data_IF_375699076503
#
_entry.id   IF_375699076503
#
_cell.length_a   1.000
_cell.length_b   1.000
_cell.length_c   1.000
_cell.angle_alpha   90.00
_cell.angle_beta   90.00
_cell.angle_gamma   90.00
#
_symmetry.space_group_name_H-M   'P 1'
#
loop_
_entity.id
_entity.type
_entity.pdbx_description
1 polymer ?
#
# COMPACT_ATOMS: atom_id res chain seq x y z
N UNK A 1 3.75 -24.44 -27.22
CA UNK A 1 3.46 -22.87 -27.19
C UNK A 1 4.29 -22.34 -25.90
N UNK A 2 4.76 -21.00 -25.65
CA UNK A 2 4.92 -20.98 -24.19
C UNK A 2 4.02 -20.56 -23.44
N UNK A 3 3.52 -20.89 -21.99
CA UNK A 3 2.77 -20.59 -21.27
C UNK A 3 1.98 -18.77 -21.46
N UNK A 4 3.31 -18.22 -21.44
CA UNK A 4 3.03 -16.54 -21.02
C UNK A 4 2.69 -16.32 -22.50
N UNK A 5 2.65 -16.90 -23.85
CA UNK A 5 2.00 -16.36 -25.22
C UNK A 5 1.08 -17.05 -25.31
N UNK A 6 0.88 -17.79 -24.56
CA UNK A 6 -0.78 -18.63 -24.84
C UNK A 6 -1.98 -17.30 -24.43
N UNK A 7 -1.20 -16.89 -22.85
CA UNK A 7 -2.26 -15.61 -21.91
C UNK A 7 -2.34 -14.76 -22.66
N UNK A 8 -1.51 -14.42 -23.53
CA UNK A 8 -1.36 -13.45 -23.69
C UNK A 8 -2.10 -12.96 -25.22
N UNK A 9 -2.11 -13.91 -26.04
CA UNK A 9 -3.46 -14.43 -27.24
C UNK A 9 -4.18 -13.93 -26.68
N UNK A 10 -5.19 -14.93 -26.11
CA UNK A 10 -6.48 -14.92 -25.52
C UNK A 10 -6.52 -13.46 -24.59
N UNK A 11 -5.56 -12.99 -23.77
CA UNK A 11 -6.31 -11.40 -23.09
C UNK A 11 -6.56 -10.43 -24.45
N UNK A 12 -5.87 -10.75 -25.40
CA UNK A 12 -6.16 -9.55 -26.54
C UNK A 12 -7.28 -10.03 -27.49
N UNK A 13 -7.34 -11.17 -27.63
CA UNK A 13 -8.20 -11.80 -28.43
C UNK A 13 -9.46 -11.52 -27.71
N UNK A 14 -9.90 -12.01 -26.61
CA UNK A 14 -11.08 -11.67 -25.02
C UNK A 14 -11.42 -9.68 -25.17
N UNK A 15 -10.19 -8.82 -25.47
CA UNK A 15 -10.59 -7.75 -25.11
C UNK A 15 -10.89 -6.71 -26.78
N UNK A 16 -10.59 -6.93 -27.34
CA UNK A 16 -10.85 -7.18 -28.59
C UNK A 16 -12.36 -7.93 -28.98
N UNK A 17 -12.71 -8.24 -28.62
CA UNK A 17 -14.35 -9.30 -29.25
C UNK A 17 -14.97 -9.72 -28.14
N UNK A 18 -16.51 -10.08 -28.31
CA UNK A 18 -17.39 -10.35 -27.57
C UNK A 18 -16.92 -12.57 -27.77
N UNK A 19 -17.68 -12.32 -26.55
CA UNK A 19 -17.58 -13.96 -26.34
C UNK A 19 -18.17 -14.80 -27.27
N UNK A 20 -19.50 -14.27 -27.63
CA UNK A 20 -20.09 -14.67 -29.34
C UNK A 20 -19.47 -14.75 -30.37
N UNK A 21 -18.62 -13.63 -30.61
CA UNK A 21 -17.88 -13.47 -32.11
C UNK A 21 -16.10 -14.03 -31.81
N UNK A 22 -16.22 -14.57 -30.94
CA UNK A 22 -15.13 -15.81 -30.44
C UNK A 22 -15.51 -17.15 -30.49
N UNK A 23 -16.84 -16.93 -30.78
CA UNK A 23 -17.62 -18.52 -30.44
C UNK A 23 -17.78 -19.08 -32.01
N UNK A 24 -18.19 -18.07 -32.59
CA UNK A 24 -18.62 -18.21 -33.77
C UNK A 24 -18.14 -18.56 -35.01
N UNK A 25 -18.99 -18.67 -36.37
CA UNK A 25 -17.88 -19.46 -37.21
C UNK A 25 -17.05 -20.73 -36.94
N UNK A 26 -17.26 -21.63 -36.38
CA UNK A 26 -16.39 -22.65 -35.84
C UNK A 26 -14.72 -22.23 -35.29
N UNK A 27 -14.74 -21.35 -34.66
CA UNK A 27 -13.41 -20.82 -33.88
C UNK A 27 -12.65 -19.89 -35.00
N UNK A 28 -13.15 -19.37 -35.80
CA UNK A 28 -12.06 -18.37 -36.48
C UNK A 28 -11.68 -17.07 -36.32
N UNK A 29 -11.45 -17.06 -35.45
CA UNK A 29 -11.03 -16.32 -34.71
C UNK A 29 -10.07 -16.59 -33.45
N UNK A 30 -10.28 -17.56 -33.00
CA UNK A 30 -8.75 -18.60 -32.33
C UNK A 30 -7.95 -18.65 -32.94
N UNK A 31 -8.46 -19.57 -34.42
CA UNK A 31 -7.47 -19.71 -35.67
C UNK A 31 -6.41 -18.61 -36.04
N UNK A 32 -7.37 -17.60 -36.23
CA UNK A 32 -6.40 -16.32 -36.96
C UNK A 32 -5.25 -15.83 -35.77
N UNK A 33 -6.01 -15.57 -34.28
CA UNK A 33 -5.51 -15.24 -33.22
C UNK A 33 -3.78 -16.58 -32.91
N UNK A 34 -3.95 -17.70 -33.22
CA UNK A 34 -3.17 -18.68 -32.92
C UNK A 34 -2.19 -18.98 -33.96
N UNK A 35 -2.82 -18.80 -35.33
CA UNK A 35 -1.94 -19.37 -36.43
C UNK A 35 -2.00 -20.95 -36.62
N UNK A 36 -3.29 -21.51 -36.96
CA UNK A 36 -3.69 -22.74 -36.42
C UNK A 36 -4.57 -23.30 -37.66
N UNK A 37 -4.71 -24.58 -38.43
CA UNK A 37 -5.58 -24.48 -38.99
C UNK A 37 -7.07 -25.29 -38.64
N UNK A 38 -6.66 -25.88 -37.69
CA UNK A 38 -7.91 -26.64 -36.48
C UNK A 38 -7.90 -26.06 -34.97
N UNK A 39 -9.21 -25.61 -34.53
CA UNK A 39 -9.05 -25.14 -33.18
C UNK A 39 -8.81 -26.06 -32.32
N UNK A 40 -9.32 -27.60 -32.59
CA UNK A 40 -9.52 -28.46 -31.85
C UNK A 40 -8.63 -28.92 -31.18
N UNK A 41 -7.10 -28.64 -31.83
CA UNK A 41 -5.86 -28.92 -31.59
C UNK A 41 -5.61 -27.59 -30.28
N UNK A 42 -6.38 -26.37 -29.46
CA UNK A 42 -6.33 -25.88 -28.64
C UNK A 42 -7.09 -26.53 -27.58
N UNK A 43 -8.08 -27.14 -27.78
CA UNK A 43 -8.79 -28.25 -26.85
C UNK A 43 -8.32 -29.08 -26.29
N UNK A 44 -6.84 -29.59 -26.31
CA UNK A 44 -5.94 -30.78 -26.56
C UNK A 44 -5.33 -30.22 -25.39
N UNK A 45 -5.27 -28.62 -25.17
CA UNK A 45 -3.78 -28.24 -24.27
C UNK A 45 -5.05 -27.74 -22.86
N UNK A 46 -4.36 -28.49 -21.90
CA UNK A 46 -5.24 -27.68 -20.58
C UNK A 46 -4.65 -26.44 -19.99
N UNK A 47 -3.96 -26.09 -20.87
CA UNK A 47 -3.22 -25.02 -20.26
C UNK A 47 -4.53 -23.47 -20.93
N UNK A 48 -4.09 -23.93 -22.29
CA UNK A 48 -5.17 -22.94 -23.01
C UNK A 48 -6.58 -22.99 -22.34
N UNK A 49 -7.11 -24.45 -22.28
CA UNK A 49 -8.41 -24.46 -22.08
C UNK A 49 -8.67 -24.07 -20.56
N UNK A 50 -7.68 -23.39 -19.56
CA UNK A 50 -7.62 -23.33 -18.45
C UNK A 50 -8.17 -21.75 -18.43
N UNK A 51 -6.99 -20.96 -19.23
CA UNK A 51 -7.07 -19.92 -19.21
C UNK A 51 -8.63 -19.27 -20.01
N UNK A 52 -8.70 -19.95 -21.06
CA UNK A 52 -10.03 -19.67 -21.60
C UNK A 52 -11.00 -19.35 -20.90
N UNK A 53 -11.79 -20.26 -20.09
CA UNK A 53 -12.57 -20.59 -18.98
C UNK A 53 -12.35 -19.26 -18.11
N UNK A 54 -11.13 -19.36 -17.87
CA UNK A 54 -11.16 -17.89 -16.75
C UNK A 54 -11.81 -16.14 -17.54
N UNK A 55 -10.97 -16.32 -18.41
CA UNK A 55 -10.87 -15.60 -19.32
C UNK A 55 -12.12 -15.01 -19.90
N UNK A 56 -13.16 -15.71 -20.14
CA UNK A 56 -14.77 -16.09 -20.86
C UNK A 56 -15.58 -15.33 -19.49
N UNK A 57 -14.87 -16.11 -18.24
CA UNK A 57 -16.07 -15.50 -17.05
C UNK A 57 -15.69 -14.06 -16.68
N UNK A 58 -14.51 -13.67 -16.99
CA UNK A 58 -13.85 -12.68 -16.44
C UNK A 58 -14.70 -11.28 -17.85
N UNK A 59 -14.33 -11.66 -19.29
CA UNK A 59 -15.26 -10.82 -20.33
C UNK A 59 -16.57 -10.78 -19.64
N UNK A 60 -17.26 -11.87 -19.51
CA UNK A 60 -19.11 -11.67 -19.31
C UNK A 60 -19.07 -10.29 -17.72
N UNK A 61 -18.42 -10.32 -16.81
CA UNK A 61 -18.40 -9.57 -16.28
C UNK A 61 -17.97 -8.09 -16.76
N UNK A 62 -17.23 -8.19 -17.68
CA UNK A 62 -16.59 -6.97 -18.93
C UNK A 62 -18.13 -6.51 -19.19
N UNK A 63 -18.63 -7.17 -19.95
CA UNK A 63 -19.47 -6.45 -20.34
C UNK A 63 -20.76 -6.36 -19.96
N UNK A 64 -20.94 -7.13 -18.95
CA UNK A 64 -22.38 -6.73 -18.14
C UNK A 64 -21.75 -5.18 -17.47
N UNK A 65 -20.55 -4.91 -16.69
CA UNK A 65 -19.91 -3.27 -16.47
C UNK A 65 -20.06 -2.29 -17.50
N UNK A 66 -19.83 -2.80 -18.67
CA UNK A 66 -19.89 -1.83 -20.29
C UNK A 66 -21.03 -1.36 -20.06
N UNK A 67 -22.18 -2.78 -20.17
CA UNK A 67 -23.61 -2.28 -20.34
C UNK A 67 -24.31 -1.60 -19.04
N UNK A 68 -23.72 -1.74 -17.87
CA UNK A 68 -24.64 -0.95 -16.73
C UNK A 68 -24.27 0.20 -16.75
N UNK A 69 -22.81 0.23 -16.86
CA UNK A 69 -22.30 1.64 -16.04
C UNK A 69 -21.54 2.53 -17.29
N UNK A 70 -21.25 3.48 -16.84
CA UNK A 70 -20.22 5.04 -18.14
C UNK A 70 -19.25 5.59 -17.33
N UNK A 71 -18.56 5.78 -18.38
CA UNK A 71 -17.55 6.91 -17.53
C UNK A 71 -17.06 6.35 -16.14
N UNK A 72 -16.99 7.84 -15.61
CA UNK A 72 -16.12 7.18 -14.24
C UNK A 72 -16.66 6.28 -13.60
N UNK A 73 -18.04 6.17 -13.17
CA UNK A 73 -18.45 5.18 -12.52
C UNK A 73 -18.96 3.48 -13.27
N UNK A 74 -18.38 3.36 -14.39
CA UNK A 74 -17.56 2.22 -14.70
C UNK A 74 -16.31 2.54 -14.60
N UNK A 75 -15.03 3.07 -14.68
CA UNK A 75 -13.93 3.12 -13.91
C UNK A 75 -14.12 2.42 -12.52
N UNK A 76 -15.00 2.74 -11.71
CA UNK A 76 -15.11 2.67 -9.98
C UNK A 76 -15.46 0.83 -10.25
N UNK A 77 -16.40 0.63 -10.72
CA UNK A 77 -16.84 -0.83 -10.97
C UNK A 77 -15.79 -1.58 -11.04
N UNK A 78 -14.90 -1.28 -12.10
CA UNK A 78 -13.92 -1.96 -12.72
C UNK A 78 -12.79 -2.29 -11.43
N UNK A 79 -12.06 -0.68 -10.98
CA UNK A 79 -11.55 -1.09 -9.85
C UNK A 79 -12.48 -2.04 -8.39
N UNK A 80 -13.19 -1.73 -8.09
CA UNK A 80 -14.24 -2.65 -7.42
C UNK A 80 -14.05 -4.30 -7.33
N UNK A 81 -14.09 -4.53 -8.56
CA UNK A 81 -13.70 -6.03 -9.02
C UNK A 81 -12.99 -6.43 -8.73
N UNK A 82 -11.44 -5.67 -9.15
CA UNK A 82 -9.94 -5.89 -9.00
C UNK A 82 -9.99 -5.74 -7.43
N UNK A 83 -10.28 -4.97 -6.68
CA UNK A 83 -10.28 -5.34 -5.02
C UNK A 83 -10.87 -6.37 -4.48
N UNK A 84 -12.28 -6.67 -4.96
CA UNK A 84 -12.36 -8.04 -5.06
C UNK A 84 -11.82 -8.87 -4.94
N UNK A 85 -11.09 -9.57 -6.26
CA UNK A 85 -10.50 -10.32 -6.82
C UNK A 85 -9.13 -10.95 -6.09
N UNK A 86 -8.60 -9.01 -5.79
CA UNK A 86 -7.09 -9.40 -4.77
C UNK A 86 -7.30 -9.48 -3.53
N UNK A 87 -8.58 -9.41 -2.92
CA UNK A 87 -8.81 -9.73 -1.38
C UNK A 87 -8.86 -11.42 -1.56
N UNK A 88 -9.43 -12.21 -2.65
CA UNK A 88 -9.05 -13.46 -2.87
C UNK A 88 -7.89 -14.04 -3.06
N UNK A 89 -6.86 -12.80 -2.49
CA UNK A 89 -5.77 -13.68 -3.22
C UNK A 89 -5.23 -14.35 -4.31
N UNK A 90 -5.73 -13.80 -5.72
CA UNK A 90 -5.47 -14.43 -6.71
C UNK A 90 -4.84 -13.42 -7.61
N UNK A 91 -3.71 -13.35 -6.88
CA UNK A 91 -2.93 -12.17 -8.09
C UNK A 91 -2.54 -12.25 -9.54
N UNK A 92 -2.53 -13.50 -9.95
CA UNK A 92 -2.78 -13.61 -11.12
C UNK A 92 -4.36 -13.01 -12.08
N UNK A 93 -4.98 -13.67 -11.41
CA UNK A 93 -6.54 -12.57 -12.03
C UNK A 93 -6.40 -11.33 -11.83
N UNK A 94 -5.95 -11.06 -10.96
CA UNK A 94 -5.59 -9.34 -10.82
C UNK A 94 -4.67 -8.94 -11.77
N UNK A 95 -3.68 -9.34 -12.41
CA UNK A 95 -3.27 -8.81 -13.35
C UNK A 95 -3.51 -9.34 -14.59
N UNK A 96 -4.68 -10.50 -14.80
CA UNK A 96 -5.61 -10.71 -16.39
C UNK A 96 -6.18 -9.78 -16.65
N UNK A 97 -7.29 -9.03 -15.53
CA UNK A 97 -8.30 -8.69 -15.41
C UNK A 97 -8.05 -7.13 -15.54
N UNK A 98 -7.13 -6.39 -14.70
CA UNK A 98 -6.23 -5.31 -15.20
C UNK A 98 -5.87 -4.92 -16.32
N UNK A 99 -5.39 -6.06 -17.35
CA UNK A 99 -4.86 -5.84 -18.55
C UNK A 99 -6.28 -6.08 -19.88
N UNK A 100 -6.81 -7.10 -19.46
CA UNK A 100 -8.43 -7.17 -19.88
C UNK A 100 -9.28 -5.60 -20.13
N UNK A 101 -9.23 -4.66 -19.20
CA UNK A 101 -9.64 -3.57 -18.96
C UNK A 101 -9.11 -2.40 -19.78
N UNK A 102 -7.59 -2.73 -19.00
CA UNK A 102 -6.56 -1.38 -19.88
C UNK A 102 -6.57 -1.44 -21.75
N UNK A 103 -6.55 -2.87 -21.98
CA UNK A 103 -7.07 -3.05 -23.69
C UNK A 103 -8.64 -3.01 -23.51
N UNK A 104 -9.77 -2.74 -23.41
CA UNK A 104 -11.04 -2.83 -23.82
C UNK A 104 -11.51 -1.29 -23.67
N UNK A 105 -10.89 -0.44 -22.31
CA UNK A 105 -11.67 0.69 -21.98
C UNK A 105 -10.85 1.63 -22.18
N UNK A 106 -9.67 1.60 -21.57
CA UNK A 106 -8.40 2.38 -21.80
C UNK A 106 -7.92 3.12 -22.81
N UNK A 107 -7.92 1.86 -24.31
CA UNK A 107 -7.41 2.23 -25.43
C UNK A 107 -8.30 2.68 -26.09
N UNK A 108 -9.85 2.26 -26.12
CA UNK A 108 -11.05 2.31 -27.31
C UNK A 108 -12.03 3.70 -26.71
N UNK A 109 -12.00 3.89 -25.54
CA UNK A 109 -13.74 3.96 -24.80
C UNK A 109 -13.42 5.29 -23.56
N UNK A 110 -12.21 5.28 -22.97
CA UNK A 110 -12.32 6.06 -21.84
C UNK A 110 -11.49 7.36 -22.34
N UNK A 111 -11.55 8.66 -21.57
CA UNK A 111 -10.95 9.95 -22.16
C UNK A 111 -9.76 9.62 -21.21
N UNK A 112 -8.95 10.82 -20.97
CA UNK A 112 -7.84 10.78 -20.13
C UNK A 112 -7.86 10.95 -18.59
N UNK A 113 -9.25 11.41 -18.23
CA UNK A 113 -9.29 11.56 -16.95
C UNK A 113 -9.79 10.19 -16.40
N UNK A 114 -10.33 9.42 -17.01
CA UNK A 114 -10.83 8.56 -16.92
C UNK A 114 -9.45 7.04 -16.95
N UNK A 115 -9.11 7.45 -17.97
CA UNK A 115 -7.88 6.48 -17.90
C UNK A 115 -6.88 7.00 -16.55
N UNK A 116 -6.69 8.27 -16.40
CA UNK A 116 -5.71 8.35 -15.18
C UNK A 116 -6.31 8.13 -13.83
N UNK A 117 -7.86 8.36 -13.60
CA UNK A 117 -8.95 7.77 -12.32
C UNK A 117 -8.37 6.21 -12.58
N UNK A 118 -8.45 5.41 -13.19
CA UNK A 118 -7.76 3.93 -13.17
C UNK A 118 -6.82 3.83 -12.87
N UNK A 119 -5.63 4.45 -13.74
CA UNK A 119 -4.34 4.39 -13.68
C UNK A 119 -3.75 4.60 -12.25
N UNK A 120 -4.51 5.85 -11.08
CA UNK A 120 -3.95 6.20 -10.08
C UNK A 120 -5.10 5.08 -8.88
N UNK A 121 -5.79 4.44 -9.54
CA UNK A 121 -6.90 3.23 -8.75
C UNK A 121 -5.77 1.62 -8.72
N UNK A 122 -5.23 1.72 -9.71
CA UNK A 122 -4.54 0.77 -9.78
C UNK A 122 -3.30 0.63 -8.84
N UNK A 123 -2.41 1.96 -9.21
CA UNK A 123 -1.25 2.56 -8.32
C UNK A 123 -1.35 1.68 -6.69
N UNK A 124 -2.56 2.68 -6.40
CA UNK A 124 -3.41 2.36 -4.75
C UNK A 124 -3.47 0.87 -4.50
N UNK A 125 -4.21 0.70 -5.53
CA UNK A 125 -4.36 -1.03 -5.41
C UNK A 125 -3.20 -2.00 -4.93
N UNK A 126 -2.19 -2.09 -6.14
CA UNK A 126 -1.15 -2.81 -6.49
C UNK A 126 0.52 -2.12 -5.36
N UNK A 127 0.48 -0.50 -5.54
CA UNK A 127 1.80 -0.40 -5.07
C UNK A 127 1.91 0.17 -3.99
N UNK A 128 0.84 0.51 -3.22
CA UNK A 128 0.58 1.36 -1.97
C UNK A 128 1.11 0.61 -0.96
N UNK A 129 1.85 0.76 0.74
CA UNK A 129 1.66 -0.09 1.57
C UNK A 129 0.91 0.26 2.36
N UNK A 130 0.74 -0.49 3.51
CA UNK A 130 -0.54 -0.24 4.56
C UNK A 130 0.14 0.98 5.19
N UNK A 131 1.06 1.03 5.85
CA UNK A 131 1.88 2.51 6.38
C UNK A 131 3.61 2.15 6.22
N UNK A 132 3.78 4.03 6.18
CA UNK A 132 5.10 4.16 6.36
C UNK A 132 4.91 4.37 7.66
N UNK A 133 6.87 3.90 8.20
CA UNK A 133 7.33 4.10 9.44
C UNK A 133 8.12 5.34 9.85
N UNK A 134 7.67 6.58 10.08
CA UNK A 134 8.55 7.61 10.71
C UNK A 134 9.53 7.58 12.11
N UNK A 135 10.49 7.37 12.08
CA UNK A 135 11.48 7.39 13.18
C UNK A 135 12.94 7.76 13.12
N UNK A 136 13.85 8.26 14.13
CA UNK A 136 14.95 8.42 14.65
C UNK A 136 15.70 7.20 14.91
N UNK A 137 16.72 7.40 14.88
CA UNK A 137 17.90 6.60 15.06
C UNK A 137 19.00 7.30 16.60
N UNK A 138 18.42 8.56 16.59
CA UNK A 138 18.90 9.68 17.98
C UNK A 138 18.63 8.82 18.76
N UNK A 139 19.43 8.81 19.56
CA UNK A 139 19.13 7.66 21.06
C UNK A 139 18.69 6.91 21.44
N UNK A 140 18.80 6.47 20.16
CA UNK A 140 18.32 4.55 19.93
C UNK A 140 19.09 4.01 21.17
N UNK A 141 20.35 4.08 21.35
CA UNK A 141 20.96 3.41 22.94
C UNK A 141 20.07 3.67 23.86
N UNK A 142 19.68 4.65 24.53
CA UNK A 142 18.87 5.38 25.73
C UNK A 142 17.26 4.25 25.48
N UNK A 143 16.74 4.73 24.13
CA UNK A 143 15.14 4.14 24.17
C UNK A 143 15.38 2.61 24.11
N UNK A 144 16.34 1.72 23.58
CA UNK A 144 16.64 1.02 23.05
C UNK A 144 16.63 0.07 25.13
N UNK A 145 17.34 0.68 25.87
CA UNK A 145 17.60 0.28 27.06
C UNK A 145 16.01 0.27 27.91
N UNK A 146 15.48 1.37 27.76
CA UNK A 146 14.08 1.74 28.15
C UNK A 146 12.73 0.22 27.90
N UNK A 147 13.11 0.13 26.68
CA UNK A 147 12.58 -0.79 26.40
C UNK A 147 13.25 -2.22 26.46
N UNK A 148 14.45 -2.69 26.86
CA UNK A 148 15.29 -3.73 27.12
C UNK A 148 14.77 -5.36 26.94
N UNK A 149 14.23 -5.78 27.97
CA UNK A 149 13.56 -6.86 28.27
C UNK A 149 12.55 -7.30 27.12
N UNK A 150 11.90 -6.00 26.54
CA UNK A 150 10.91 -6.78 25.50
C UNK A 150 11.56 -7.08 24.01
N UNK A 151 12.69 -5.96 23.93
CA UNK A 151 13.28 -6.14 22.90
C UNK A 151 14.20 -7.49 22.66
N UNK A 152 14.37 -7.67 23.73
CA UNK A 152 15.70 -9.16 23.72
C UNK A 152 14.88 -10.34 23.65
N UNK A 153 13.44 -10.21 24.22
CA UNK A 153 12.64 -11.59 24.14
C UNK A 153 12.30 -11.65 22.32
N UNK A 154 12.05 -10.31 22.01
CA UNK A 154 11.29 -10.33 20.54
C UNK A 154 12.11 -10.69 19.44
N UNK A 155 13.61 -10.26 19.94
CA UNK A 155 14.45 -10.35 18.26
C UNK A 155 15.81 -11.20 19.24
N UNK A 156 16.56 -11.45 20.48
CA UNK A 156 17.34 -12.64 20.60
C UNK A 156 18.53 -12.00 20.34
N UNK A 157 19.04 -12.62 19.99
CA UNK A 157 20.83 -12.49 19.17
C UNK A 157 20.78 -11.47 18.67
N UNK A 158 20.04 -11.18 17.51
CA UNK A 158 19.94 -10.01 16.52
C UNK A 158 19.52 -8.85 16.89
N UNK A 159 19.46 -8.80 18.42
CA UNK A 159 19.60 -7.19 19.52
C UNK A 159 20.89 -6.79 19.84
N UNK A 160 21.52 -7.94 19.93
CA UNK A 160 22.71 -7.75 20.65
C UNK A 160 24.20 -6.77 19.54
N UNK A 161 24.08 -7.21 18.17
CA UNK A 161 24.55 -6.76 17.38
C UNK A 161 24.85 -5.67 16.94
N UNK A 162 23.94 -4.31 17.02
CA UNK A 162 23.91 -3.36 16.56
C UNK A 162 22.91 -2.38 17.40
N UNK A 163 22.63 -2.39 18.21
CA UNK A 163 22.10 -1.49 19.82
C UNK A 163 22.10 -0.39 19.44
N UNK A 164 23.08 0.19 19.04
CA UNK A 164 23.33 1.95 19.22
C UNK A 164 23.13 2.42 18.17
N UNK A 165 23.05 1.92 16.86
CA UNK A 165 22.78 2.40 16.00
C UNK A 165 20.99 2.52 14.87
N UNK A 166 20.60 1.27 15.60
CA UNK A 166 19.39 0.59 15.36
C UNK A 166 18.25 0.88 16.46
N UNK A 167 16.84 1.83 16.16
CA UNK A 167 15.74 2.11 16.90
C UNK A 167 15.37 0.75 16.71
N UNK A 168 15.65 -0.50 17.76
CA UNK A 168 14.84 -1.98 17.59
C UNK A 168 13.35 -1.24 18.27
N UNK A 169 12.59 -0.48 18.92
CA UNK A 169 10.88 0.06 19.42
C UNK A 169 10.63 -0.19 18.07
N UNK A 170 11.01 0.98 17.24
CA UNK A 170 10.44 1.08 15.90
C UNK A 170 10.23 -0.18 15.02
N UNK A 171 11.84 -1.19 15.44
CA UNK A 171 11.47 -2.45 14.71
C UNK A 171 10.55 -3.33 15.46
N UNK A 172 10.48 -3.51 16.41
CA UNK A 172 9.35 -4.05 17.41
C UNK A 172 7.43 -3.11 16.74
N UNK A 173 7.91 -1.99 17.01
CA UNK A 173 6.10 -1.64 16.33
C UNK A 173 5.79 -2.21 14.81
N UNK A 174 6.56 -1.68 14.16
CA UNK A 174 6.45 -2.34 12.63
C UNK A 174 6.13 -4.10 12.78
N UNK A 175 6.78 -4.95 13.23
CA UNK A 175 6.83 -6.28 13.40
C UNK A 175 5.76 -6.28 13.91
N UNK A 176 4.95 -6.06 14.63
CA UNK A 176 3.69 -5.89 15.60
C UNK A 176 3.15 -5.49 14.79
N UNK A 177 2.95 -4.44 13.80
CA UNK A 177 2.03 -3.91 13.11
C UNK A 177 2.16 -5.14 11.38
N UNK A 178 2.88 -5.74 11.11
CA UNK A 178 2.44 -6.91 10.47
C UNK A 178 1.80 -8.02 10.96
N UNK A 179 2.27 -8.28 12.15
CA UNK A 179 2.11 -10.01 12.44
C UNK A 179 0.50 -9.89 13.03
N UNK A 180 0.20 -8.59 13.66
CA UNK A 180 -1.25 -9.03 14.26
C UNK A 180 -2.45 -8.92 12.82
N UNK A 181 -2.08 -8.09 11.70
CA UNK A 181 -2.61 -7.63 10.32
C UNK A 181 -2.82 -7.86 9.45
N UNK A 182 -1.52 -8.55 9.03
CA UNK A 182 -0.93 -9.09 7.52
C UNK A 182 -0.57 -7.53 7.11
N UNK A 183 -0.06 -7.08 7.78
CA UNK A 183 0.05 -5.22 7.24
C UNK A 183 1.77 -5.23 6.52
N UNK A 184 1.65 -4.41 5.09
CA UNK A 184 2.39 -4.19 4.08
C UNK A 184 3.20 -2.86 5.02
N UNK A 185 4.53 -3.19 4.91
CA UNK A 185 5.42 -2.01 5.53
C UNK A 185 5.64 -0.90 4.30
N UNK A 186 6.10 0.31 4.32
CA UNK A 186 7.24 0.70 4.00
C UNK A 186 8.46 1.38 5.57
N UNK A 187 9.42 0.36 5.63
CA UNK A 187 9.95 0.98 7.06
C UNK A 187 11.76 0.66 6.19
N UNK A 188 12.48 1.71 7.08
CA UNK A 188 14.21 1.09 6.82
C UNK A 188 14.34 0.07 7.43
N UNK A 189 14.60 -1.56 7.00
CA UNK A 189 15.07 -2.34 7.85
C UNK A 189 16.60 -2.33 7.28
N UNK A 190 17.02 -1.80 6.72
CA UNK A 190 18.87 -2.35 6.13
C UNK A 190 19.54 -1.07 6.45
N UNK A 191 19.54 0.11 7.01
CA UNK A 191 20.19 1.21 7.33
C UNK A 191 20.49 1.87 5.94
N UNK A 192 19.23 2.39 5.41
CA UNK A 192 19.41 3.20 4.25
C UNK A 192 19.87 4.81 5.27
N UNK A 193 21.45 4.94 4.34
CA UNK A 193 21.98 5.91 5.17
C UNK A 193 21.35 7.24 4.34
N UNK A 194 21.10 8.45 5.07
CA UNK A 194 20.58 9.43 4.63
C UNK A 194 21.40 10.36 4.28
N UNK A 195 21.10 10.43 2.59
CA UNK A 195 21.52 11.17 1.97
C UNK A 195 20.56 11.46 0.25
N UNK A 196 20.62 12.82 -0.37
CA UNK A 196 19.88 13.25 -1.54
C UNK A 196 19.41 12.48 -2.45
N UNK A 197 19.97 11.16 -3.01
CA UNK A 197 19.68 10.56 -3.86
C UNK A 197 18.57 9.34 -3.27
N UNK A 198 18.71 9.13 -1.59
CA UNK A 198 17.62 8.42 -1.03
C UNK A 198 16.55 9.13 -0.87
N UNK A 199 16.33 10.58 -0.65
CA UNK A 199 15.60 11.60 0.08
C UNK A 199 13.84 10.98 -0.95
N UNK A 200 14.61 10.98 -2.47
CA UNK A 200 13.51 11.50 -3.36
C UNK A 200 12.69 10.38 -3.19
N UNK A 201 13.50 8.75 -3.20
CA UNK A 201 12.90 7.41 -2.99
C UNK A 201 12.05 7.43 -1.05
N UNK A 202 12.61 7.73 -0.44
CA UNK A 202 11.49 7.85 1.12
C UNK A 202 10.26 8.72 0.82
N UNK A 203 10.97 10.06 0.18
CA UNK A 203 9.56 10.69 -0.02
C UNK A 203 8.42 10.63 -1.03
N UNK A 204 8.86 9.39 -1.80
CA UNK A 204 7.98 8.97 -2.84
C UNK A 204 7.22 7.80 -2.19
N UNK A 205 7.58 7.27 -1.55
CA UNK A 205 6.82 5.53 -0.52
C UNK A 205 6.35 6.87 0.92
N UNK A 206 6.51 7.72 1.55
CA UNK A 206 5.69 8.38 2.32
C UNK A 206 4.70 8.70 1.64
N UNK A 207 4.76 9.52 0.25
CA UNK A 207 3.34 9.54 -0.25
C UNK A 207 2.78 8.46 -1.05
N UNK A 208 3.24 7.22 -0.84
CA UNK A 208 2.34 6.16 -1.59
C UNK A 208 2.17 5.10 -0.65
N UNK A 209 1.68 5.41 0.61
CA UNK A 209 0.75 4.78 1.53
C UNK A 209 -0.48 5.17 2.18
N UNK A 210 -1.02 3.80 2.80
CA UNK A 210 -2.56 4.50 3.55
C UNK A 210 -2.34 5.22 4.58
N UNK A 211 -1.19 4.86 5.57
CA UNK A 211 -1.15 5.46 7.16
C UNK A 211 0.12 5.89 7.37
N UNK A 212 0.29 6.81 8.08
CA UNK A 212 1.74 7.48 8.47
C UNK A 212 1.79 7.69 9.71
N UNK A 213 2.80 6.17 10.26
CA UNK A 213 3.04 6.37 11.19
C UNK A 213 4.56 6.98 11.78
N UNK A 214 4.35 7.09 13.30
CA UNK A 214 5.50 7.72 13.62
C UNK A 214 5.81 7.92 15.20
N UNK A 215 7.15 6.89 15.35
CA UNK A 215 7.69 6.84 16.65
C UNK A 215 7.94 8.22 17.26
N UNK A 216 7.60 8.74 18.09
CA UNK A 216 8.04 10.31 18.44
C UNK A 216 8.28 9.87 19.78
N UNK A 217 9.92 10.82 19.98
CA UNK A 217 10.65 10.79 21.09
C UNK A 217 11.59 12.20 20.69
N UNK A 218 11.31 12.46 22.25
CA UNK A 218 11.89 14.29 22.12
C UNK A 218 13.42 14.39 21.72
N UNK A 219 14.65 13.25 20.99
CA UNK A 219 15.59 13.36 20.71
C UNK A 219 15.33 13.69 19.20
N UNK A 220 13.91 13.65 18.61
CA UNK A 220 13.69 14.64 17.26
C UNK A 220 14.05 15.46 16.88
N UNK A 221 13.86 16.34 18.39
CA UNK A 221 13.70 18.00 18.53
C UNK A 221 14.81 18.44 18.62
N UNK A 222 15.51 17.99 18.48
CA UNK A 222 17.40 18.05 19.09
C UNK A 222 18.17 18.58 18.33
N UNK A 223 17.89 18.46 16.72
CA UNK A 223 18.56 19.55 15.88
C UNK A 223 19.20 20.49 15.84
N UNK A 224 20.55 20.72 16.09
CA UNK A 224 21.18 21.69 15.57
C UNK A 224 20.53 22.90 14.59
N UNK A 225 20.90 23.98 14.56
CA UNK A 225 21.05 24.80 12.80
C UNK A 225 21.04 24.05 11.76
N UNK A 226 22.39 23.03 11.73
CA UNK A 226 22.82 23.04 10.14
C UNK A 226 22.13 21.16 9.96
N UNK A 227 21.35 20.61 11.24
CA UNK A 227 21.38 19.17 10.71
C UNK A 227 19.50 19.28 10.57
N UNK A 228 19.37 18.55 9.29
CA UNK A 228 18.24 18.21 8.57
C UNK A 228 16.89 17.22 9.77
N UNK A 229 16.26 17.77 10.35
CA UNK A 229 15.34 16.87 10.87
C UNK A 229 14.38 15.81 9.68
N UNK A 230 14.48 14.84 9.81
CA UNK A 230 13.76 13.98 8.45
C UNK A 230 12.47 13.59 8.93
N UNK A 231 12.17 13.30 9.84
CA UNK A 231 11.06 12.57 10.73
C UNK A 231 9.97 13.93 10.49
N UNK A 232 10.28 15.42 10.69
CA UNK A 232 9.07 16.81 10.27
C UNK A 232 9.17 16.88 8.64
N UNK A 233 10.22 16.30 7.81
CA UNK A 233 10.21 16.85 6.45
C UNK A 233 9.30 15.45 5.93
N UNK A 234 9.33 14.53 6.52
CA UNK A 234 8.75 13.25 5.93
C UNK A 234 7.21 13.54 6.25
N UNK A 235 6.73 14.24 7.67
CA UNK A 235 5.55 14.70 7.82
C UNK A 235 5.26 15.47 7.22
N UNK A 236 5.58 16.41 6.77
CA UNK A 236 5.61 17.54 5.91
C UNK A 236 5.10 17.05 4.47
N UNK A 237 5.60 16.41 4.42
CA UNK A 237 5.78 15.90 2.57
C UNK A 237 4.43 15.34 2.58
N UNK A 238 4.14 14.22 3.66
CA UNK A 238 2.63 13.59 3.71
C UNK A 238 1.73 14.79 3.99
N UNK A 239 1.87 15.65 4.75
CA UNK A 239 0.85 16.70 5.21
C UNK A 239 0.48 17.39 3.75
N UNK A 240 1.57 18.14 3.17
CA UNK A 240 1.11 18.53 1.51
C UNK A 240 1.06 17.58 0.85
N UNK A 241 1.30 16.14 0.61
CA UNK A 241 0.65 15.47 -0.43
C UNK A 241 -1.04 15.14 0.14
N UNK A 242 -1.47 14.83 1.51
CA UNK A 242 -2.91 14.88 1.58
C UNK A 242 -3.38 16.21 1.19
N UNK A 243 -3.21 17.15 1.59
CA UNK A 243 -3.82 18.84 1.36
C UNK A 243 -3.85 18.32 -0.17
N UNK A 244 -2.81 18.24 -1.25
CA UNK A 244 -3.13 18.03 -2.35
C UNK A 244 -4.30 17.28 -3.08
N UNK A 245 -4.16 16.33 -2.28
CA UNK A 245 -5.03 14.70 -3.14
C UNK A 245 -6.65 15.15 -2.69
N UNK A 246 -7.17 16.35 -2.03
CA UNK A 246 -8.34 16.27 -1.40
C UNK A 246 -9.02 15.39 -0.66
N UNK A 247 -7.98 14.32 -0.45
CA UNK A 247 -8.40 13.32 0.48
C UNK A 247 -8.32 14.15 1.99
N UNK A 248 -9.15 14.72 1.96
CA UNK A 248 -9.44 15.65 3.81
C UNK A 248 -9.16 14.57 5.09
N UNK A 249 -9.14 13.47 4.83
CA UNK A 249 -9.48 12.02 5.90
C UNK A 249 -8.19 12.50 7.04
N UNK A 250 -8.06 13.06 8.01
CA UNK A 250 -7.44 13.19 8.88
C UNK A 250 -7.17 12.07 10.01
N UNK A 251 -7.43 10.99 9.51
CA UNK A 251 -7.40 9.91 10.36
C UNK A 251 -6.26 9.09 9.90
N UNK A 252 -5.23 9.73 9.14
CA UNK A 252 -4.33 8.48 8.67
C UNK A 252 -3.33 8.88 9.06
N UNK A 253 -2.78 9.44 9.89
CA UNK A 253 -1.96 9.46 11.22
C UNK A 253 -2.08 8.55 12.43
N UNK A 254 -0.53 8.19 12.99
CA UNK A 254 -0.63 7.77 14.23
C UNK A 254 0.49 7.70 14.89
N UNK A 255 0.71 8.00 15.92
CA UNK A 255 1.66 8.64 16.61
C UNK A 255 1.83 7.20 17.80
N UNK A 256 3.48 6.90 18.24
CA UNK A 256 3.48 6.80 19.20
C UNK A 256 4.79 7.37 20.27
N UNK A 257 4.41 7.56 21.52
CA UNK A 257 5.17 8.39 22.31
C UNK A 257 5.86 7.52 23.22
N UNK A 258 7.31 7.34 23.39
CA UNK A 258 8.50 7.17 24.72
C UNK A 258 8.05 7.70 25.13
N UNK A 259 7.84 9.08 25.70
CA UNK A 259 7.57 9.64 26.76
C UNK A 259 6.60 9.99 26.62
N UNK A 260 6.01 10.80 27.96
CA UNK A 260 4.79 11.69 28.03
C UNK A 260 4.87 13.03 26.77
N UNK A 261 3.36 13.33 26.59
CA UNK A 261 3.07 14.55 25.59
C UNK A 261 4.18 15.64 26.32
N UNK A 262 3.42 15.81 26.70
CA UNK A 262 4.45 17.38 27.96
C UNK A 262 6.24 17.42 28.01
N UNK A 263 6.81 16.05 28.40
CA UNK A 263 7.84 15.53 27.85
C UNK A 263 8.91 16.13 26.59
N UNK A 264 8.01 15.41 25.37
CA UNK A 264 8.31 15.42 24.03
C UNK A 264 8.31 17.20 23.70
N UNK A 265 6.91 17.75 24.45
CA UNK A 265 6.64 18.94 23.98
C UNK A 265 6.88 20.25 24.77
N UNK A 266 8.01 20.23 25.18
CA UNK A 266 8.33 21.43 26.51
C UNK A 266 7.47 22.83 26.13
N UNK A 267 7.52 23.53 27.37
CA UNK A 267 6.77 24.69 27.06
C UNK A 267 7.68 25.71 26.26
N UNK A 268 8.85 25.47 25.58
CA UNK A 268 9.31 26.61 24.86
C UNK A 268 10.13 25.65 23.55
N UNK A 269 8.97 25.12 23.22
CA UNK A 269 9.01 24.39 21.50
C UNK A 269 9.11 25.15 20.57
N UNK A 270 9.96 24.77 19.78
CA UNK A 270 10.43 25.50 18.44
C UNK A 270 8.83 25.68 17.57
N UNK A 271 8.78 26.89 17.19
CA UNK A 271 7.47 27.13 16.72
C UNK A 271 6.91 26.84 15.27
N UNK A 272 8.53 26.37 14.48
CA UNK A 272 8.28 26.11 13.28
C UNK A 272 7.62 24.22 13.48
N UNK A 273 7.49 23.77 14.47
CA UNK A 273 6.84 22.27 14.56
C UNK A 273 5.43 22.25 15.12
N UNK A 274 4.79 23.56 15.06
CA UNK A 274 3.68 23.83 15.65
C UNK A 274 2.56 23.02 15.00
N UNK A 275 2.36 23.00 13.86
CA UNK A 275 1.59 21.99 12.96
C UNK A 275 1.90 20.65 13.52
N UNK A 276 3.10 20.17 13.30
CA UNK A 276 3.35 18.70 13.48
C UNK A 276 2.77 18.24 14.88
N UNK A 277 3.08 19.43 16.30
CA UNK A 277 2.95 19.21 17.52
C UNK A 277 1.05 18.94 17.69
N UNK A 278 0.30 19.95 16.80
CA UNK A 278 -1.01 20.01 17.11
C UNK A 278 -1.54 18.60 16.11
N UNK A 279 -0.97 17.79 15.26
CA UNK A 279 -1.52 16.92 14.93
C UNK A 279 -1.27 15.76 15.94
N UNK A 280 0.06 15.21 16.63
CA UNK A 280 0.03 14.82 17.31
C UNK A 280 -0.94 14.97 18.62
N UNK A 281 -1.06 15.98 19.05
CA UNK A 281 -1.75 16.24 19.99
C UNK A 281 -3.37 16.13 20.13
N UNK A 282 -3.89 16.47 18.38
CA UNK A 282 -5.18 15.98 18.47
C UNK A 282 -5.47 14.42 17.90
N UNK A 283 -4.42 13.47 17.49
CA UNK A 283 -4.80 12.16 16.79
C UNK A 283 -4.35 10.83 17.89
N UNK A 284 -4.33 10.04 17.07
CA UNK A 284 -4.44 8.77 17.55
C UNK A 284 -2.77 8.56 17.86
N UNK A 285 -2.76 8.79 19.34
CA UNK A 285 -1.51 8.98 19.97
C UNK A 285 -1.53 7.59 21.21
N UNK A 286 -0.80 6.60 20.88
CA UNK A 286 -0.39 5.55 22.02
C UNK A 286 0.79 5.86 22.37
N UNK A 287 0.54 6.32 23.90
CA UNK A 287 1.67 6.59 24.38
C UNK A 287 2.33 5.16 25.26
N UNK A 288 3.62 4.96 25.10
CA UNK A 288 4.04 3.75 25.47
C UNK A 288 4.88 3.80 27.10
N UNK A 289 5.36 5.14 27.32
CA UNK A 289 5.92 5.65 28.29
C UNK A 289 5.92 5.04 29.89
N UNK A 290 4.79 4.62 29.69
CA UNK A 290 4.04 3.85 31.08
C UNK A 290 4.02 2.18 31.14
N UNK A 291 4.48 1.98 30.24
CA UNK A 291 4.23 0.41 29.71
C UNK A 291 4.99 -0.83 30.06
N UNK A 292 4.95 -1.16 31.45
CA UNK A 292 5.63 -1.98 32.28
C UNK A 292 5.67 -3.84 31.51
N UNK A 293 4.96 -4.18 30.61
CA UNK A 293 5.31 -5.54 29.71
C UNK A 293 4.79 -5.21 28.48
N UNK A 294 5.38 -6.42 28.21
CA UNK A 294 5.14 -6.61 26.60
C UNK A 294 3.86 -6.79 25.92
N UNK A 295 2.75 -7.64 26.83
CA UNK A 295 1.69 -7.76 26.51
C UNK A 295 0.44 -5.99 26.47
N UNK A 296 1.15 -4.88 26.77
CA UNK A 296 0.63 -3.69 26.61
C UNK A 296 0.74 -3.26 25.37
N UNK A 297 2.29 -3.46 25.16
CA UNK A 297 2.55 -2.93 23.80
C UNK A 297 1.96 -3.17 22.72
N UNK A 298 1.85 -4.55 22.55
CA UNK A 298 1.13 -5.53 22.04
C UNK A 298 -0.21 -5.01 21.44
N UNK A 299 -0.94 -4.79 22.77
CA UNK A 299 -2.38 -4.23 22.81
C UNK A 299 -2.29 -3.19 22.05
N UNK A 300 -1.77 -2.11 22.48
CA UNK A 300 -1.86 -0.85 21.69
C UNK A 300 -1.16 -0.61 20.20
N UNK A 301 -0.51 -1.42 19.82
CA UNK A 301 0.11 -1.45 18.28
C UNK A 301 -1.05 -2.49 17.79
N UNK A 302 -1.75 -3.59 18.30
CA UNK A 302 -2.57 -4.10 18.13
C UNK A 302 -3.83 -3.21 17.41
N UNK A 303 -4.23 -2.40 18.37
CA UNK A 303 -5.23 -1.53 18.02
C UNK A 303 -4.75 -0.25 17.00
N UNK A 304 -3.56 0.29 17.02
CA UNK A 304 -3.82 1.11 15.43
C UNK A 304 -3.15 0.16 14.08
N UNK A 305 -2.68 -1.24 14.36
CA UNK A 305 -2.86 -2.25 12.79
C UNK A 305 -4.53 -1.91 12.94
N UNK A 306 -5.49 -2.39 13.77
CA UNK A 306 -6.83 -2.53 12.97
C UNK A 306 -7.22 -0.84 12.33
N UNK A 307 -6.75 0.27 13.38
CA UNK A 307 -7.47 1.56 12.66
C UNK A 307 -6.63 1.60 11.52
N UNK A 308 -5.90 1.42 10.78
CA UNK A 308 -5.30 1.11 9.30
C UNK A 308 -5.40 0.54 8.62
N UNK A 309 -6.14 -0.79 9.10
CA UNK A 309 -6.91 -2.04 8.13
C UNK A 309 -8.42 -0.66 8.03
N UNK A 310 -8.73 -0.18 8.85
CA UNK A 310 -10.54 0.01 8.80
C UNK A 310 -10.65 1.79 7.68
N UNK A 311 -9.09 2.24 7.85
CA UNK A 311 -8.82 3.43 6.91
C UNK A 311 -8.59 3.32 5.68
N UNK A 312 -7.91 2.19 5.69
CA UNK A 312 -7.14 1.82 4.19
C UNK A 312 -8.29 1.08 3.38
N UNK A 313 -9.61 0.58 4.31
CA UNK A 313 -11.32 0.39 4.05
C UNK A 313 -11.54 1.50 3.16
N UNK A 314 -12.07 2.63 4.31
CA UNK A 314 -12.14 3.65 3.90
C UNK A 314 -11.59 4.70 2.82
N UNK A 315 -10.56 4.59 2.70
CA UNK A 315 -10.09 5.23 1.14
C UNK A 315 -9.87 4.46 0.72
N UNK A 316 -9.95 2.98 0.12
CA UNK A 316 -11.01 2.25 -1.11
C UNK A 316 -12.43 2.54 -1.63
N UNK A 317 -13.06 2.55 -0.36
CA UNK A 317 -14.74 2.42 -0.73
C UNK A 317 -14.90 4.16 -0.65
N UNK A 318 -14.55 4.98 -0.70
CA UNK A 318 -14.65 6.45 -0.56
C UNK A 318 -13.83 6.74 -2.12
N UNK A 319 -13.01 5.80 -2.57
CA UNK A 319 -12.41 6.32 -4.18
C UNK A 319 -13.33 4.88 -5.25
N UNK A 320 -14.58 4.48 -4.89
CA UNK A 320 -14.66 3.11 -5.63
C UNK A 320 -16.00 3.83 -5.36
N UNK A 321 -16.70 4.60 -4.25
CA UNK A 321 -18.01 5.04 -4.35
C UNK A 321 -18.27 6.15 -5.18
#
# INVERSE_FOLDING_TARGET
MGVNKTKEKLIDLFAANTIKEIEENNGERLKQAFEISDFHQLLEDNEFNSYYEILKTFRYKLDTIARETEGIEQVKDCLRWISEEKDEKNLENVEIISRLIRKRFCQEEWNQSEKKYFDDGIEMLEKWKDFFLSYTNQNSTETNSDFEDILDHVFKSDFQDNREKTNYLARLIAHYLVKFEGLTAFYDKDNITCGDKIKEKILKHCTSVYAFVQLVEQPIFSYSNNQKNWCFEEFKKFDQWLAKSGQTQDNRYYFFLTESIDRVFPANFPGIYKNWRNKIEERHVEDLSQLGNNREIRSKVKIVAKKIVETKKQILDSYMD
#
